data_IF_163528308417
#
_entry.id   IF_163528308417
#
_cell.length_a   1.000
_cell.length_b   1.000
_cell.length_c   1.000
_cell.angle_alpha   90.00
_cell.angle_beta   90.00
_cell.angle_gamma   90.00
#
_symmetry.space_group_name_H-M   'P 1'
#
loop_
_entity.id
_entity.type
_entity.pdbx_description
1 polymer ?
#
# COMPACT_ATOMS: atom_id res chain seq x y z
N UNK A 1 18.52 -37.31 3.65
CA UNK A 1 19.20 -35.57 3.53
C UNK A 1 17.63 -35.14 3.84
N UNK A 2 17.15 -34.10 4.78
CA UNK A 2 15.93 -34.10 4.91
C UNK A 2 15.48 -32.52 4.47
N UNK A 3 14.79 -32.25 3.62
CA UNK A 3 14.36 -30.90 3.06
C UNK A 3 13.26 -30.70 4.26
N UNK A 4 13.58 -29.56 4.91
CA UNK A 4 12.44 -29.11 5.84
C UNK A 4 11.91 -27.77 4.77
N UNK A 5 10.27 -27.90 5.06
CA UNK A 5 9.94 -26.59 4.19
C UNK A 5 9.75 -25.61 4.56
N UNK A 6 10.11 -24.56 4.45
CA UNK A 6 10.23 -23.15 4.39
C UNK A 6 9.51 -22.58 5.22
N UNK A 7 10.01 -21.95 6.48
CA UNK A 7 9.23 -22.00 7.57
C UNK A 7 7.75 -20.10 7.32
N UNK A 8 6.57 -20.37 7.89
CA UNK A 8 5.92 -19.14 7.84
C UNK A 8 6.16 -17.57 7.50
N UNK A 9 7.35 -17.31 7.69
CA UNK A 9 7.83 -16.15 8.19
C UNK A 9 8.06 -15.43 7.07
N UNK A 10 8.34 -15.68 5.80
CA UNK A 10 8.17 -15.62 4.38
C UNK A 10 6.92 -15.38 3.97
N UNK A 11 5.73 -15.32 4.02
CA UNK A 11 4.64 -14.89 3.60
C UNK A 11 3.95 -13.45 3.91
N UNK A 12 4.61 -12.36 3.90
CA UNK A 12 3.46 -10.70 4.15
C UNK A 12 4.13 -10.35 2.89
N UNK A 13 4.06 -10.57 1.93
CA UNK A 13 3.73 -9.77 0.64
C UNK A 13 2.30 -10.21 0.64
N UNK A 14 1.76 -9.62 1.15
CA UNK A 14 0.14 -9.79 0.73
C UNK A 14 -0.46 -8.16 -0.10
N UNK A 15 0.62 -8.45 -1.15
CA UNK A 15 0.43 -7.50 -2.26
C UNK A 15 -1.19 -8.08 -2.64
N UNK A 16 -2.32 -6.74 -2.50
CA UNK A 16 -3.59 -6.93 -3.33
C UNK A 16 -3.70 -6.65 -5.13
N UNK A 17 -2.73 -7.85 -5.73
CA UNK A 17 -2.55 -8.22 -6.54
C UNK A 17 -3.66 -8.45 -7.46
N UNK A 18 -4.46 -7.94 -7.96
CA UNK A 18 -5.63 -7.82 -8.91
C UNK A 18 -5.77 -6.61 -9.98
N UNK A 19 -4.55 -6.05 -10.29
CA UNK A 19 -4.17 -5.46 -11.73
C UNK A 19 -4.29 -6.56 -13.04
N UNK A 20 -6.18 -6.45 -13.55
CA UNK A 20 -5.80 -7.51 -14.54
C UNK A 20 -4.80 -6.97 -15.46
N UNK A 21 -4.25 -7.69 -16.02
CA UNK A 21 -2.96 -8.10 -17.67
C UNK A 21 -2.16 -6.81 -17.83
N UNK A 22 -1.51 -6.09 -16.79
CA UNK A 22 -0.35 -5.33 -16.22
C UNK A 22 0.01 -5.43 -14.90
N UNK A 23 1.16 -6.10 -14.30
CA UNK A 23 1.54 -6.48 -13.55
C UNK A 23 1.84 -5.39 -12.62
N UNK A 24 1.53 -3.99 -12.33
CA UNK A 24 2.19 -3.08 -11.57
C UNK A 24 1.39 -3.71 -10.10
N UNK A 25 2.48 -3.23 -9.11
CA UNK A 25 2.44 -3.36 -7.83
C UNK A 25 2.38 -2.25 -6.70
N UNK A 26 1.64 -1.89 -6.07
CA UNK A 26 1.14 -0.97 -5.30
C UNK A 26 1.41 -0.89 -3.82
N UNK A 27 2.52 -0.24 -3.06
CA UNK A 27 2.99 -0.96 -1.50
C UNK A 27 2.72 0.07 -0.76
N UNK A 28 2.60 -0.18 0.27
CA UNK A 28 2.91 0.76 1.53
C UNK A 28 3.72 -0.04 2.38
N UNK A 29 4.95 0.78 3.20
CA UNK A 29 6.07 0.14 4.32
C UNK A 29 6.84 -0.64 3.81
N UNK A 30 7.38 -0.62 2.57
CA UNK A 30 8.40 -1.77 2.25
C UNK A 30 9.78 -1.45 3.14
N UNK A 31 10.43 -2.76 2.75
CA UNK A 31 11.53 -3.03 3.78
C UNK A 31 12.42 -2.53 2.86
N UNK A 32 13.08 -1.40 4.39
CA UNK A 32 14.47 -0.58 3.92
C UNK A 32 15.51 -0.83 4.34
N UNK A 33 16.63 -1.15 3.64
CA UNK A 33 17.73 -1.66 4.37
C UNK A 33 18.84 -0.61 3.54
N UNK A 34 19.54 -0.45 4.42
CA UNK A 34 21.19 0.89 4.06
C UNK A 34 20.56 2.00 2.86
N UNK A 35 19.01 2.71 3.11
CA UNK A 35 18.62 3.47 2.29
C UNK A 35 18.11 2.79 1.15
N UNK A 36 17.91 1.87 0.76
CA UNK A 36 16.80 1.18 -0.46
C UNK A 36 15.99 0.06 0.14
N UNK A 37 15.15 0.42 -1.02
CA UNK A 37 13.96 -0.38 -1.07
C UNK A 37 14.76 -2.19 -1.35
N UNK A 38 14.26 -3.23 -0.51
CA UNK A 38 15.17 -4.16 0.08
C UNK A 38 14.02 -5.67 -0.20
N UNK A 39 14.19 -6.67 -0.63
CA UNK A 39 13.30 -7.66 -0.56
C UNK A 39 12.52 -8.08 -1.66
N UNK A 40 12.79 -7.21 -2.79
CA UNK A 40 12.40 -6.98 -4.37
C UNK A 40 13.65 -7.73 -5.44
N UNK A 41 13.37 -8.17 -6.30
CA UNK A 41 13.86 -8.68 -7.48
C UNK A 41 14.71 -7.32 -7.69
N UNK A 42 16.07 -7.62 -8.42
CA UNK A 42 16.85 -6.19 -8.79
C UNK A 42 16.79 -6.03 -10.42
N UNK A 43 15.73 -6.50 -11.06
CA UNK A 43 15.14 -6.32 -12.39
C UNK A 43 14.21 -5.39 -12.58
N UNK A 44 13.50 -5.57 -10.84
CA UNK A 44 11.88 -4.89 -10.59
C UNK A 44 12.25 -3.03 -10.84
N UNK A 45 11.15 -2.24 -11.50
CA UNK A 45 11.51 -1.17 -11.90
C UNK A 45 10.76 -0.65 -10.27
N UNK A 46 11.02 0.45 -9.82
CA UNK A 46 10.70 0.82 -8.19
C UNK A 46 10.41 2.84 -8.01
N UNK A 47 9.48 2.93 -8.06
CA UNK A 47 9.78 4.62 -7.70
C UNK A 47 8.98 4.62 -6.50
N UNK A 48 9.61 5.86 -5.66
CA UNK A 48 9.06 5.96 -3.96
C UNK A 48 8.88 7.44 -3.62
N UNK A 49 7.75 6.84 -2.81
CA UNK A 49 8.08 8.45 -1.85
C UNK A 49 9.88 8.71 -1.59
N UNK A 50 9.49 10.33 -0.56
CA UNK A 50 10.69 10.56 -0.23
C UNK A 50 11.49 9.75 0.84
N UNK A 51 10.94 9.56 1.70
CA UNK A 51 10.51 8.47 2.91
C UNK A 51 10.52 7.42 2.62
N UNK A 52 10.48 6.81 1.29
CA UNK A 52 10.30 5.18 0.88
C UNK A 52 8.97 4.49 1.71
N UNK A 53 8.27 5.23 2.16
CA UNK A 53 7.24 4.59 2.83
C UNK A 53 5.49 4.46 1.79
N UNK A 54 6.11 4.82 0.40
CA UNK A 54 5.36 4.49 -0.37
C UNK A 54 5.94 3.92 -1.79
N UNK A 55 5.55 2.75 -2.15
CA UNK A 55 6.50 2.32 -3.68
C UNK A 55 5.40 1.70 -4.76
N UNK A 56 5.62 2.27 -5.51
CA UNK A 56 5.48 1.47 -7.29
C UNK A 56 6.27 0.30 -7.81
N UNK A 57 5.81 -0.83 -7.78
CA UNK A 57 7.02 -1.72 -8.22
C UNK A 57 6.30 -2.11 -9.64
N UNK A 58 7.13 -2.30 -10.45
CA UNK A 58 7.27 -2.72 -11.79
C UNK A 58 8.35 -4.00 -12.18
N UNK A 59 7.49 -5.08 -12.25
CA UNK A 59 8.30 -6.31 -12.83
C UNK A 59 8.42 -6.45 -14.32
N UNK A 60 7.76 -6.03 -15.35
CA UNK A 60 7.81 -5.78 -16.55
C UNK A 60 8.65 -4.63 -17.08
N UNK A 61 9.05 -3.81 -16.37
CA UNK A 61 9.81 -2.83 -16.59
C UNK A 61 9.50 -1.42 -17.76
N UNK A 62 8.48 -1.22 -17.47
CA UNK A 62 7.55 -0.05 -17.98
C UNK A 62 8.42 1.17 -18.05
N UNK A 63 8.58 2.00 -19.20
CA UNK A 63 8.87 3.48 -19.05
C UNK A 63 7.74 4.46 -18.81
N UNK A 64 7.42 4.70 -17.33
CA UNK A 64 6.37 5.84 -17.14
C UNK A 64 6.90 7.12 -16.98
N UNK A 65 6.49 7.81 -17.07
CA UNK A 65 6.67 9.13 -16.70
C UNK A 65 6.69 9.32 -15.10
N UNK A 66 7.63 9.53 -14.00
CA UNK A 66 7.53 9.92 -12.95
C UNK A 66 6.84 11.07 -12.20
N UNK A 67 5.82 11.53 -11.93
CA UNK A 67 5.86 12.72 -11.00
C UNK A 67 6.62 13.07 -10.08
N UNK A 68 6.86 14.68 -9.32
CA UNK A 68 7.73 14.79 -8.39
C UNK A 68 7.24 13.75 -7.42
N UNK A 69 7.78 12.52 -6.56
CA UNK A 69 8.19 12.29 -5.53
C UNK A 69 7.34 13.52 -4.22
N UNK A 70 6.45 12.67 -3.41
CA UNK A 70 6.19 13.65 -2.45
C UNK A 70 6.84 13.05 -0.99
N UNK A 71 6.46 13.38 0.04
CA UNK A 71 6.75 12.53 1.81
C UNK A 71 6.44 11.25 1.47
N UNK A 72 4.97 11.36 1.54
CA UNK A 72 4.45 9.85 1.74
C UNK A 72 3.43 9.74 0.53
N UNK A 73 3.95 10.10 -0.69
CA UNK A 73 3.60 10.13 -1.14
C UNK A 73 4.05 9.95 -3.35
N UNK A 74 3.92 8.95 -4.27
CA UNK A 74 4.51 8.53 -5.59
C UNK A 74 3.29 8.19 -6.09
N UNK A 75 3.85 9.20 -7.39
CA UNK A 75 2.75 8.70 -8.90
C UNK A 75 3.69 8.79 -9.85
N UNK A 76 3.07 7.60 -10.37
CA UNK A 76 3.90 7.17 -12.26
C UNK A 76 2.73 7.43 -13.35
N UNK A 77 3.09 8.07 -14.50
CA UNK A 77 1.69 7.94 -15.71
C UNK A 77 2.47 7.09 -16.47
N UNK A 78 1.21 6.08 -17.01
CA UNK A 78 1.29 5.06 -18.12
C UNK A 78 0.64 5.47 -18.90
N UNK A 79 0.82 4.71 -20.16
CA UNK A 79 -0.34 4.31 -21.31
C UNK A 79 -1.22 3.18 -20.86
N UNK A 80 -2.28 2.90 -20.03
CA UNK A 80 -3.12 1.71 -20.30
C UNK A 80 -4.11 1.51 -21.32
N UNK A 81 -3.97 0.60 -22.14
CA UNK A 81 -4.67 0.06 -23.32
C UNK A 81 -4.53 0.94 -24.34
N UNK A 82 -3.57 2.32 -24.82
CA UNK A 82 -3.44 3.53 -25.16
C UNK A 82 -4.32 4.79 -24.69
N UNK A 83 -4.78 4.81 -23.27
CA UNK A 83 -5.18 6.09 -22.79
C UNK A 83 -4.01 6.38 -21.92
N UNK A 84 -3.33 7.33 -21.19
CA UNK A 84 -2.91 7.59 -19.89
C UNK A 84 -3.76 7.38 -19.14
N UNK A 85 -2.90 6.89 -17.85
CA UNK A 85 -3.28 6.65 -16.50
C UNK A 85 -2.52 6.87 -16.03
N UNK A 86 -2.77 7.76 -14.60
CA UNK A 86 -1.84 7.81 -13.17
C UNK A 86 -2.13 7.32 -12.58
N UNK A 87 -1.37 6.58 -11.68
CA UNK A 87 -1.15 5.28 -10.76
C UNK A 87 -0.25 6.01 -9.72
N UNK A 88 -0.89 6.18 -8.36
CA UNK A 88 -0.65 6.74 -7.24
C UNK A 88 -0.32 5.87 -6.00
N UNK A 89 0.77 5.49 -5.25
CA UNK A 89 0.56 5.09 -4.03
C UNK A 89 0.90 6.16 -3.07
N UNK A 90 0.37 6.10 -1.57
CA UNK A 90 0.56 6.99 -0.57
C UNK A 90 0.58 6.10 0.53
N UNK A 91 1.18 6.37 1.53
CA UNK A 91 0.47 5.96 3.15
C UNK A 91 0.92 7.04 3.71
N UNK A 92 -0.01 7.01 4.92
CA UNK A 92 0.11 8.15 6.38
C UNK A 92 -0.13 7.35 7.31
N UNK A 93 0.65 7.68 8.15
CA UNK A 93 1.20 6.62 9.29
C UNK A 93 0.15 7.37 10.20
N UNK A 94 -0.43 6.44 10.71
CA UNK A 94 -1.29 6.44 11.90
C UNK A 94 -1.41 7.59 13.44
N UNK A 95 -0.16 7.53 13.52
CA UNK A 95 0.66 8.59 14.47
C UNK A 95 0.72 9.92 13.47
N UNK A 96 0.52 10.19 12.62
CA UNK A 96 1.01 11.43 11.93
C UNK A 96 -0.92 11.67 11.40
N UNK A 97 -0.64 13.06 11.57
CA UNK A 97 -1.82 13.88 10.33
C UNK A 97 -2.03 13.49 9.13
N UNK A 98 -3.47 13.40 8.60
CA UNK A 98 -3.62 12.87 7.52
C UNK A 98 -3.30 14.03 6.49
N UNK A 99 -3.76 14.79 6.70
CA UNK A 99 -3.99 16.42 6.40
C UNK A 99 -3.08 16.42 4.93
N UNK A 100 -1.87 16.35 5.60
CA UNK A 100 -0.25 16.80 4.60
C UNK A 100 -0.30 15.87 3.12
N UNK A 101 -0.90 14.43 3.46
CA UNK A 101 -1.22 13.43 2.75
C UNK A 101 -2.15 13.37 1.44
N UNK A 102 -3.07 13.96 2.74
CA UNK A 102 -4.66 14.43 1.45
C UNK A 102 -4.07 15.51 0.79
N UNK A 103 -3.31 16.21 1.11
CA UNK A 103 -3.41 17.49 0.38
C UNK A 103 -2.27 17.41 -1.35
N UNK A 104 -0.79 16.04 -0.87
CA UNK A 104 0.04 15.62 -1.24
C UNK A 104 -0.84 15.00 -2.89
N UNK A 105 -2.06 14.27 -2.31
CA UNK A 105 -3.29 13.66 -3.01
C UNK A 105 -3.93 14.60 -3.94
N UNK A 106 -4.14 15.38 -3.33
CA UNK A 106 -5.09 16.52 -4.21
C UNK A 106 -3.99 17.27 -5.42
N UNK A 107 -3.09 17.39 -4.61
CA UNK A 107 -1.88 17.97 -6.30
C UNK A 107 -2.07 17.09 -7.07
N UNK A 108 -1.13 15.93 -6.77
CA UNK A 108 -1.60 14.66 -7.63
C UNK A 108 -3.24 14.93 -8.99
N UNK A 109 -3.73 14.83 -8.01
CA UNK A 109 -5.23 14.68 -8.79
C UNK A 109 -5.31 15.97 -9.60
N UNK A 110 -4.49 16.93 -9.09
CA UNK A 110 -4.94 18.63 -10.03
C UNK A 110 -3.93 18.63 -11.21
N UNK A 111 -3.09 17.63 -10.94
CA UNK A 111 -2.17 17.63 -12.27
C UNK A 111 -2.57 16.69 -13.18
N UNK A 112 -3.15 15.87 -12.89
CA UNK A 112 -3.55 14.79 -13.53
C UNK A 112 -4.57 15.41 -14.84
N UNK A 113 -5.56 16.56 -14.23
CA UNK A 113 -6.12 17.33 -15.31
C UNK A 113 -7.33 16.08 -16.29
N UNK A 114 -8.35 15.59 -15.40
CA UNK A 114 -9.16 14.73 -15.65
C UNK A 114 -8.91 13.41 -16.80
N UNK A 115 -7.77 13.03 -16.87
CA UNK A 115 -7.15 11.86 -17.35
C UNK A 115 -7.30 10.56 -16.04
N UNK A 116 -7.34 9.56 -16.62
CA UNK A 116 -7.74 8.38 -15.70
C UNK A 116 -7.12 8.32 -14.77
N UNK A 117 -7.05 7.99 -13.55
CA UNK A 117 -5.92 7.33 -12.39
C UNK A 117 -6.81 6.44 -11.69
N UNK A 118 -5.11 6.06 -10.51
CA UNK A 118 -5.56 4.77 -9.43
C UNK A 118 -5.09 4.92 -8.53
N UNK A 119 -5.34 5.36 -7.52
CA UNK A 119 -5.02 5.46 -6.25
C UNK A 119 -4.80 4.16 -5.53
N UNK A 120 -3.99 3.92 -4.74
CA UNK A 120 -3.22 2.92 -3.88
C UNK A 120 -2.88 3.70 -2.75
N UNK A 121 -3.68 3.66 -1.22
CA UNK A 121 -3.31 4.17 -0.14
C UNK A 121 -3.45 3.43 0.82
N UNK A 122 -2.63 3.62 1.81
CA UNK A 122 -2.92 2.99 3.49
C UNK A 122 -2.60 4.40 3.64
N UNK A 123 -3.99 4.89 4.47
CA UNK A 123 -4.05 6.20 5.05
C UNK A 123 -4.91 6.07 6.67
N UNK A 124 -4.81 4.75 6.77
CA UNK A 124 -5.20 4.62 8.82
C UNK A 124 -6.42 5.09 9.09
N UNK A 125 -7.30 5.25 8.01
CA UNK A 125 -8.71 6.24 8.57
C UNK A 125 -9.84 4.99 8.45
N UNK A 126 -10.62 4.84 9.30
CA UNK A 126 -11.75 3.99 9.66
C UNK A 126 -13.03 4.99 8.86
N UNK A 127 -13.46 4.30 8.30
CA UNK A 127 -15.37 4.54 7.51
C UNK A 127 -16.35 3.67 7.01
N UNK A 128 -17.22 3.66 7.09
CA UNK A 128 -18.06 2.90 6.70
C UNK A 128 -18.31 2.31 5.41
N UNK A 129 -18.00 2.99 4.42
CA UNK A 129 -17.86 3.01 3.15
C UNK A 129 -16.70 1.86 2.33
N UNK A 130 -15.62 1.49 3.61
CA UNK A 130 -14.61 0.41 3.03
C UNK A 130 -14.78 -0.29 4.45
N UNK A 131 -15.83 -1.08 4.92
CA UNK A 131 -16.12 -1.86 5.84
C UNK A 131 -16.01 -2.26 7.32
N UNK A 132 -15.72 -0.25 7.77
CA UNK A 132 -15.77 -0.22 9.28
C UNK A 132 -16.85 -0.28 9.89
N UNK A 133 -17.02 -0.38 11.05
CA UNK A 133 -18.06 -0.45 11.76
C UNK A 133 -18.21 1.18 12.58
N UNK A 134 -17.40 1.98 12.73
CA UNK A 134 -17.61 3.70 12.75
C UNK A 134 -16.84 4.20 11.71
N UNK A 135 -16.92 5.62 11.81
CA UNK A 135 -16.17 6.52 11.07
C UNK A 135 -15.56 7.58 12.22
N UNK A 136 -14.04 7.46 11.42
CA UNK A 136 -13.04 8.01 12.34
C UNK A 136 -12.56 9.82 12.11
N UNK A 137 -12.65 10.88 12.99
CA UNK A 137 -12.38 12.10 11.81
C UNK A 137 -11.03 12.10 10.34
N UNK A 138 -10.12 11.00 10.90
CA UNK A 138 -9.45 11.07 9.51
C UNK A 138 -9.59 10.12 8.75
N UNK A 139 -11.16 9.31 8.92
CA UNK A 139 -12.05 8.43 7.88
C UNK A 139 -12.63 9.18 7.25
N UNK A 140 -13.37 10.55 7.83
CA UNK A 140 -14.36 11.69 7.14
C UNK A 140 -13.62 12.32 6.74
N UNK A 141 -12.47 12.83 6.57
CA UNK A 141 -11.29 13.56 6.20
C UNK A 141 -10.82 12.88 4.09
N UNK A 142 -10.49 11.50 4.80
CA UNK A 142 -10.60 10.80 3.26
C UNK A 142 -11.28 10.55 2.34
N UNK A 143 -12.98 10.77 3.13
CA UNK A 143 -14.26 10.83 2.17
C UNK A 143 -14.23 11.60 1.47
N UNK A 144 -14.17 12.92 2.35
CA UNK A 144 -14.49 14.24 1.53
C UNK A 144 -13.18 14.27 0.39
N UNK A 145 -12.34 13.99 0.56
CA UNK A 145 -10.99 13.96 -0.81
C UNK A 145 -11.62 12.54 -1.85
N UNK A 146 -12.40 11.62 -1.21
CA UNK A 146 -12.92 10.98 -2.35
C UNK A 146 -13.97 11.43 -3.25
N UNK A 147 -15.19 12.41 -2.26
CA UNK A 147 -16.11 13.13 -3.27
C UNK A 147 -15.20 14.40 -3.58
N UNK A 148 -14.55 15.11 -3.17
CA UNK A 148 -14.05 15.91 -3.92
C UNK A 148 -13.40 15.91 -5.65
N UNK A 149 -12.69 14.62 -5.70
CA UNK A 149 -12.30 14.09 -6.77
C UNK A 149 -12.78 13.56 -7.43
N UNK A 150 -14.33 13.37 -7.59
CA UNK A 150 -14.92 12.31 -8.47
C UNK A 150 -14.49 11.28 -8.29
N UNK A 151 -13.58 10.50 -7.25
CA UNK A 151 -13.39 9.21 -7.47
C UNK A 151 -14.23 8.10 -7.13
N UNK A 152 -13.92 6.89 -7.49
CA UNK A 152 -14.72 5.69 -6.94
C UNK A 152 -14.21 5.30 -5.99
N UNK A 153 -14.71 4.52 -5.10
CA UNK A 153 -14.02 3.34 -4.27
C UNK A 153 -13.96 2.03 -4.68
N UNK A 154 -13.17 1.13 -4.82
CA UNK A 154 -12.90 0.17 -5.54
C UNK A 154 -13.26 -1.38 -4.26
N UNK A 155 -13.02 -0.57 -2.97
CA UNK A 155 -13.28 -1.50 -1.96
C UNK A 155 -14.77 -1.90 -1.90
N UNK A 156 -14.86 -3.04 -1.48
CA UNK A 156 -16.12 -3.98 -1.88
C UNK A 156 -16.58 -4.38 -0.61
N UNK A 157 -17.90 -4.44 0.05
CA UNK A 157 -18.38 -4.54 1.69
C UNK A 157 -18.40 -5.99 1.95
N UNK A 158 -18.01 -7.14 0.86
CA UNK A 158 -17.68 -8.36 1.30
C UNK A 158 -16.23 -8.75 1.41
N UNK A 159 -15.69 -7.25 0.96
CA UNK A 159 -14.00 -7.86 1.20
C UNK A 159 -13.75 -8.05 2.75
N UNK A 160 -12.77 -8.98 2.76
CA UNK A 160 -12.44 -9.44 4.23
C UNK A 160 -11.29 -7.68 4.64
N UNK A 161 -11.10 -8.19 6.06
CA UNK A 161 -10.34 -6.64 6.30
C UNK A 161 -8.91 -6.84 5.92
N UNK A 162 -8.97 -5.52 5.87
CA UNK A 162 -7.45 -5.20 4.84
C UNK A 162 -6.14 -5.44 5.87
N UNK A 163 -6.63 -5.40 7.10
CA UNK A 163 -5.36 -5.61 8.59
C UNK A 163 -6.23 -6.15 9.43
N UNK A 164 -5.39 -7.12 10.19
CA UNK A 164 -5.87 -8.31 11.59
C UNK A 164 -4.56 -8.34 12.01
N UNK A 165 -5.08 -7.64 13.71
CA UNK A 165 -4.37 -8.16 14.74
C UNK A 165 -4.51 -9.57 15.25
N UNK A 166 -3.33 -10.68 15.04
CA UNK A 166 -4.29 -11.77 15.29
C UNK A 166 -3.43 -11.45 17.41
N UNK A 167 -4.25 -10.92 17.89
CA UNK A 167 -3.74 -11.02 19.19
C UNK A 167 -3.00 -12.42 19.56
N UNK A 168 -1.75 -13.07 19.87
CA UNK A 168 -1.82 -14.22 20.54
C UNK A 168 -1.70 -14.14 21.83
N UNK A 169 -2.91 -14.95 22.11
CA UNK A 169 -3.61 -15.94 23.37
C UNK A 169 -2.10 -16.33 23.76
N UNK A 170 -1.37 -15.92 24.90
CA UNK A 170 -0.42 -16.17 25.19
C UNK A 170 -1.12 -18.00 26.33
N UNK A 171 -1.10 -19.04 25.65
CA UNK A 171 -1.72 -19.80 26.39
C UNK A 171 -0.40 -20.33 27.48
N UNK A 172 0.59 -20.00 28.34
CA UNK A 172 1.81 -20.35 29.07
C UNK A 172 1.28 -21.96 29.56
N UNK A 173 2.14 -22.74 28.02
CA UNK A 173 2.78 -24.15 28.52
C UNK A 173 4.23 -24.02 28.75
N UNK A 174 4.33 -24.03 30.07
CA UNK A 174 6.20 -24.64 30.20
C UNK A 174 6.41 -25.60 29.94
N UNK A 175 7.27 -26.00 29.10
CA UNK A 175 7.59 -27.05 28.80
C UNK A 175 8.72 -27.59 29.70
N UNK A 176 8.65 -28.79 30.10
CA UNK A 176 9.16 -29.08 31.58
C UNK A 176 10.98 -29.58 30.60
N UNK A 177 11.95 -29.16 31.16
CA UNK A 177 13.25 -29.29 30.68
C UNK A 177 13.46 -30.72 31.57
N UNK A 178 13.96 -31.93 30.21
CA UNK A 178 14.41 -32.87 30.84
C UNK A 178 15.50 -32.49 31.65
N UNK A 179 15.46 -33.13 33.19
CA UNK A 179 16.81 -33.55 34.06
C UNK A 179 17.69 -34.58 33.14
N UNK A 180 18.72 -34.23 32.57
CA UNK A 180 20.22 -35.28 32.30
C UNK A 180 20.20 -35.47 33.40
N UNK A 181 20.33 -36.93 33.76
CA UNK A 181 21.27 -38.15 33.93
C UNK A 181 22.95 -37.92 33.97
#
# INVERSE_FOLDING_TARGET
MTNTPPTPQSQQIEILTKCVSQHLIIAQEPYVYTGAIAGTPQRWAKWSSKNKKAVILDPISLSPVVLTPKENGIAIKINLNKKPCTIVSAYSSPLEEVENTLQDLQEYINYINNEDFIIGADLNGQHHNWGYSYTSPRGRAIDNLIGSCRATLLNTEDAPPSFIIQMAQWEGQICPFPAHQ
#
